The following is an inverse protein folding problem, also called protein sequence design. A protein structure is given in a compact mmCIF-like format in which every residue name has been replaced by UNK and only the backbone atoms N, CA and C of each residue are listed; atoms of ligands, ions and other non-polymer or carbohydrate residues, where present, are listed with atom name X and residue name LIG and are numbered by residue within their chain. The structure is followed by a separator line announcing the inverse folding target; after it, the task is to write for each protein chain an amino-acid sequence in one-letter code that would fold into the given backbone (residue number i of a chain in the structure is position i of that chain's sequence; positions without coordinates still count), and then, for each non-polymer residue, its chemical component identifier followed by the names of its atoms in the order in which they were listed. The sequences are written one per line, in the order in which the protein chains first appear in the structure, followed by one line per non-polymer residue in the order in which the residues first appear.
data_IF_867135355195
#
_entry.id   IF_867135355195
#
_cell.length_a   1.000
_cell.length_b   1.000
_cell.length_c   1.000
_cell.angle_alpha   90.00
_cell.angle_beta   90.00
_cell.angle_gamma   90.00
#
_symmetry.space_group_name_H-M   'P 1'
#
loop_
_entity.id
_entity.type
_entity.pdbx_description
1 polymer ?
#
# COMPACT_ATOMS: atom_id res chain seq x y z
N UNK A 1 20.77 4.51 -2.58
CA UNK A 1 19.77 5.03 -3.42
C UNK A 1 19.46 3.76 -4.62
N UNK A 2 18.70 2.93 -4.68
CA UNK A 2 18.43 2.01 -5.25
C UNK A 2 16.82 1.63 -5.75
N UNK A 3 16.60 2.93 -6.58
CA UNK A 3 15.62 3.20 -7.23
C UNK A 3 15.60 1.79 -8.64
N UNK A 4 13.95 1.52 -8.73
CA UNK A 4 13.58 0.72 -9.41
C UNK A 4 13.88 0.74 -10.60
N UNK A 5 14.47 -0.48 -11.10
CA UNK A 5 14.41 -0.56 -12.52
C UNK A 5 13.77 -2.18 -12.80
N UNK A 6 12.19 -2.08 -12.42
CA UNK A 6 11.75 -3.13 -12.97
C UNK A 6 11.05 -2.84 -14.72
N UNK A 7 12.21 -2.94 -15.26
CA UNK A 7 12.01 -3.30 -16.78
C UNK A 7 11.39 -4.93 -16.81
N UNK A 8 9.77 -4.61 -17.49
CA UNK A 8 8.85 -5.63 -18.18
C UNK A 8 9.85 -6.13 -19.28
N UNK A 9 10.61 -7.11 -19.19
CA UNK A 9 11.67 -7.69 -20.20
C UNK A 9 10.65 -8.41 -21.20
N UNK A 10 10.32 -8.05 -22.08
CA UNK A 10 9.17 -9.50 -23.05
C UNK A 10 9.87 -10.37 -23.07
N UNK A 11 8.90 -11.59 -23.15
CA UNK A 11 9.33 -13.08 -22.75
C UNK A 11 8.86 -13.50 -24.19
N UNK A 12 10.06 -13.56 -25.21
CA UNK A 12 9.61 -13.73 -26.85
C UNK A 12 9.55 -15.15 -26.95
N UNK A 13 10.52 -16.43 -26.21
CA UNK A 13 10.64 -17.06 -26.20
C UNK A 13 9.45 -18.03 -25.58
N UNK A 14 8.90 -19.25 -26.60
CA UNK A 14 7.76 -20.35 -25.75
C UNK A 14 8.50 -21.79 -25.80
N UNK A 15 8.48 -22.48 -24.77
CA UNK A 15 8.66 -23.69 -24.58
C UNK A 15 7.32 -24.62 -24.67
N UNK A 16 7.57 -25.42 -25.23
CA UNK A 16 6.14 -26.36 -26.17
C UNK A 16 7.11 -27.79 -25.50
N UNK A 17 5.99 -27.98 -24.32
CA UNK A 17 6.01 -29.40 -23.40
C UNK A 17 5.24 -30.79 -24.11
N UNK A 18 5.13 -31.63 -24.46
CA UNK A 18 4.55 -32.76 -24.37
C UNK A 18 4.58 -33.20 -22.89
N UNK A 19 3.28 -33.50 -22.64
CA UNK A 19 2.87 -34.37 -21.50
C UNK A 19 1.71 -35.17 -21.62
N UNK A 20 2.10 -36.48 -20.61
CA UNK A 20 1.35 -37.54 -20.49
C UNK A 20 -0.40 -36.97 -19.66
N UNK A 21 -1.16 -37.30 -19.70
CA UNK A 21 -2.81 -36.89 -18.83
C UNK A 21 -2.48 -36.97 -17.63
N UNK A 22 -1.55 -37.75 -16.93
CA UNK A 22 -1.60 -37.97 -15.20
C UNK A 22 -0.43 -36.45 -14.97
N UNK A 23 0.54 -36.72 -15.88
CA UNK A 23 1.77 -35.48 -15.42
C UNK A 23 0.97 -33.97 -15.91
N UNK A 24 0.05 -33.81 -16.45
CA UNK A 24 -0.88 -32.78 -16.89
C UNK A 24 -1.66 -32.09 -15.40
N UNK A 25 -2.65 -33.20 -14.43
CA UNK A 25 -2.89 -33.13 -13.36
C UNK A 25 -2.18 -33.07 -12.48
N UNK A 26 -0.95 -33.88 -12.43
CA UNK A 26 0.03 -33.66 -11.29
C UNK A 26 0.67 -32.09 -11.70
N UNK A 27 1.15 -31.00 -12.72
CA UNK A 27 1.29 -29.79 -12.16
C UNK A 27 0.60 -28.86 -12.35
N UNK A 28 -0.98 -29.29 -13.05
CA UNK A 28 -2.43 -28.51 -12.37
C UNK A 28 -2.40 -28.37 -10.77
N UNK A 29 -2.30 -29.96 -9.98
CA UNK A 29 -2.38 -29.94 -8.96
C UNK A 29 -0.98 -29.36 -7.98
N UNK A 30 0.09 -29.20 -8.49
CA UNK A 30 0.97 -29.22 -7.96
C UNK A 30 1.19 -27.03 -8.29
N UNK A 31 0.43 -26.53 -8.83
CA UNK A 31 0.39 -25.32 -9.44
C UNK A 31 -0.18 -24.09 -7.80
N UNK A 32 0.16 -24.10 -7.11
CA UNK A 32 -0.19 -22.47 -6.45
C UNK A 32 -0.68 -21.59 -7.29
N UNK A 33 -0.45 -21.11 -8.07
CA UNK A 33 -0.63 -19.87 -9.05
C UNK A 33 -1.90 -20.56 -9.83
N UNK A 34 -2.98 -19.19 -10.25
CA UNK A 34 -3.60 -19.03 -11.56
C UNK A 34 -3.09 -19.47 -12.60
N UNK A 35 -2.17 -18.91 -12.96
CA UNK A 35 -1.37 -19.25 -13.91
C UNK A 35 -0.11 -20.34 -14.18
N UNK A 36 -0.23 -21.81 -14.85
CA UNK A 36 0.61 -22.65 -14.53
C UNK A 36 2.18 -22.70 -15.23
N UNK A 37 2.41 -21.62 -16.59
CA UNK A 37 3.74 -20.84 -16.14
C UNK A 37 4.26 -19.71 -15.81
N UNK A 38 3.65 -19.61 -14.92
CA UNK A 38 3.98 -18.42 -13.96
C UNK A 38 4.74 -19.11 -12.53
N UNK A 39 4.25 -20.45 -12.18
CA UNK A 39 4.27 -21.81 -11.45
C UNK A 39 5.64 -22.21 -11.70
N UNK A 40 5.66 -22.87 -13.06
CA UNK A 40 6.78 -23.66 -13.65
C UNK A 40 7.90 -23.11 -13.96
N UNK A 41 7.97 -21.41 -13.81
CA UNK A 41 9.41 -20.55 -14.11
C UNK A 41 9.92 -20.40 -12.50
N UNK A 42 8.62 -20.54 -11.75
CA UNK A 42 9.70 -20.08 -9.94
C UNK A 42 9.91 -21.28 -9.45
N UNK A 43 9.05 -22.63 -10.07
CA UNK A 43 9.86 -24.12 -9.86
C UNK A 43 10.88 -24.71 -10.72
N UNK A 44 11.01 -24.08 -11.88
CA UNK A 44 12.07 -24.84 -13.04
C UNK A 44 13.22 -23.57 -12.55
N UNK A 45 13.31 -22.91 -12.28
CA UNK A 45 14.49 -21.89 -12.37
C UNK A 45 14.86 -21.13 -10.89
N UNK A 46 14.32 -22.26 -9.89
CA UNK A 46 14.56 -21.77 -8.31
C UNK A 46 14.04 -20.02 -8.02
N UNK A 47 13.34 -19.06 -9.09
CA UNK A 47 13.30 -17.98 -8.32
C UNK A 47 11.45 -17.62 -7.47
N UNK A 48 12.19 -18.14 -6.26
CA UNK A 48 10.86 -18.08 -5.61
C UNK A 48 10.74 -16.30 -5.81
N UNK A 49 9.57 -16.23 -6.22
CA UNK A 49 8.79 -14.76 -6.69
C UNK A 49 8.59 -14.00 -5.32
N UNK A 50 9.92 -12.89 -5.32
CA UNK A 50 9.49 -12.24 -4.20
C UNK A 50 8.55 -11.35 -4.94
N UNK A 51 7.12 -11.62 -4.62
CA UNK A 51 6.25 -10.55 -4.67
C UNK A 51 5.35 -10.99 -3.50
N UNK A 52 5.33 -11.94 -2.60
CA UNK A 52 3.87 -11.75 -1.65
C UNK A 52 3.56 -10.75 -1.62
N UNK A 53 2.21 -10.26 -2.66
CA UNK A 53 1.85 -9.22 -1.89
C UNK A 53 1.50 -9.19 -0.46
N UNK A 54 2.27 -8.13 -0.08
CA UNK A 54 2.09 -8.38 1.73
C UNK A 54 0.76 -8.44 2.16
N UNK A 55 0.19 -9.46 2.69
CA UNK A 55 -1.26 -9.54 3.13
C UNK A 55 -1.83 -7.78 3.52
N UNK A 56 -2.15 -6.81 2.89
CA UNK A 56 -2.77 -5.74 3.77
C UNK A 56 -3.32 -6.50 5.09
N UNK A 57 -2.96 -6.04 6.04
CA UNK A 57 -3.68 -6.25 7.27
C UNK A 57 -5.23 -5.75 7.18
N UNK A 58 -6.18 -6.47 7.26
CA UNK A 58 -7.41 -6.56 7.23
C UNK A 58 -7.85 -5.35 8.50
N UNK A 59 -7.70 -3.66 7.72
CA UNK A 59 -8.03 -2.91 8.03
C UNK A 59 -9.57 -2.28 8.30
N UNK A 60 -10.33 -1.87 9.28
CA UNK A 60 -11.88 -1.36 9.13
C UNK A 60 -11.47 -0.39 7.82
N UNK A 61 -12.53 -0.79 7.07
CA UNK A 61 -12.65 0.57 5.80
C UNK A 61 -13.00 1.78 6.19
N UNK A 62 -13.76 2.18 7.06
CA UNK A 62 -14.04 3.11 8.34
C UNK A 62 -12.76 4.36 9.10
N UNK A 63 -11.68 3.74 8.98
CA UNK A 63 -10.48 3.60 9.94
C UNK A 63 -9.40 4.41 9.12
N UNK A 64 -9.37 3.46 7.80
CA UNK A 64 -8.72 3.94 6.12
C UNK A 64 -9.26 5.39 6.17
N UNK A 65 -10.68 5.47 5.77
CA UNK A 65 -11.22 6.73 5.27
C UNK A 65 -11.27 7.82 6.43
N UNK A 66 -11.01 7.62 7.18
CA UNK A 66 -10.85 8.97 8.58
C UNK A 66 -9.10 9.24 8.38
N UNK A 67 -8.66 8.46 8.70
CA UNK A 67 -7.03 8.41 8.11
C UNK A 67 -6.66 9.09 6.68
N UNK A 68 -7.16 8.61 5.65
CA UNK A 68 -7.22 9.31 4.55
C UNK A 68 -7.46 10.82 4.46
N UNK A 69 -8.69 11.07 5.32
CA UNK A 69 -9.58 12.50 5.72
C UNK A 69 -8.45 13.22 6.44
N UNK A 70 -7.64 13.20 7.28
CA UNK A 70 -7.05 13.47 8.08
C UNK A 70 -5.47 13.77 7.21
N UNK A 71 -5.00 13.05 6.69
CA UNK A 71 -3.93 13.64 5.41
C UNK A 71 -4.52 14.68 4.72
N UNK A 72 -5.91 13.97 3.76
CA UNK A 72 -6.26 15.19 3.10
C UNK A 72 -6.46 16.61 3.64
N UNK A 73 -6.42 16.65 4.75
CA UNK A 73 -7.10 17.84 5.45
C UNK A 73 -4.90 18.24 5.86
N UNK A 74 -4.48 17.49 6.43
CA UNK A 74 -3.40 18.33 6.22
C UNK A 74 -2.47 18.64 4.98
N UNK A 75 -2.48 17.84 3.83
CA UNK A 75 -2.13 18.19 2.96
C UNK A 75 -2.37 19.55 2.50
N UNK A 76 -3.83 19.96 3.09
CA UNK A 76 -4.87 21.37 2.36
C UNK A 76 -4.03 22.31 3.02
N UNK A 77 -3.79 21.89 4.72
CA UNK A 77 -2.79 22.96 5.28
C UNK A 77 -1.29 23.35 4.71
N UNK A 78 -0.54 22.62 4.18
CA UNK A 78 0.49 22.60 3.51
C UNK A 78 0.68 23.06 2.63
N UNK A 79 0.00 22.96 1.40
CA UNK A 79 -0.74 23.74 0.39
C UNK A 79 -1.08 25.50 0.56
N UNK A 80 -1.96 25.30 1.47
CA UNK A 80 -2.29 26.67 2.20
C UNK A 80 -1.07 27.65 2.72
N UNK A 81 -0.47 26.67 3.41
CA UNK A 81 1.45 27.45 3.65
C UNK A 81 2.38 27.65 2.64
N UNK A 82 2.02 26.78 1.85
CA UNK A 82 3.43 27.10 0.49
C UNK A 82 2.38 27.91 -0.52
N UNK A 83 1.19 28.33 -0.70
CA UNK A 83 0.44 29.62 -1.53
C UNK A 83 0.86 31.15 -0.14
N UNK A 84 0.64 30.61 0.82
CA UNK A 84 0.67 31.54 1.90
C UNK A 84 2.22 32.56 2.11
N UNK A 85 3.71 32.33 1.16
CA UNK A 85 4.59 32.33 1.80
C UNK A 85 4.89 34.00 2.16
N UNK A 86 4.18 34.93 2.12
CA UNK A 86 4.23 36.55 2.44
C UNK A 86 3.49 36.89 3.73
N UNK A 87 2.75 35.92 4.38
CA UNK A 87 2.15 36.85 5.86
C UNK A 87 2.45 36.08 6.79
N UNK A 88 2.95 36.36 7.83
CA UNK A 88 3.22 36.14 8.76
C UNK A 88 2.01 35.84 10.00
N UNK A 89 1.20 36.59 9.71
CA UNK A 89 -0.13 36.25 10.21
C UNK A 89 -0.83 35.27 10.22
N UNK A 90 -1.00 34.97 8.55
CA UNK A 90 -1.68 33.42 8.13
C UNK A 90 -1.04 32.08 8.84
N UNK A 91 0.57 32.21 9.46
CA UNK A 91 1.35 30.84 9.84
C UNK A 91 0.77 31.29 11.06
N UNK A 92 0.54 32.13 11.87
CA UNK A 92 0.28 32.16 13.58
C UNK A 92 -1.78 31.95 13.77
N UNK A 93 -2.28 32.27 12.48
CA UNK A 93 -3.86 31.70 12.65
C UNK A 93 -3.91 30.46 12.13
N UNK A 94 -2.91 29.70 11.15
CA UNK A 94 -2.98 28.11 10.78
C UNK A 94 -2.48 27.70 12.04
N UNK A 95 -1.24 27.69 12.46
CA UNK A 95 -1.06 27.28 14.02
C UNK A 95 -1.79 27.02 15.16
N UNK A 96 -2.40 28.85 15.18
CA UNK A 96 -3.29 28.37 16.48
C UNK A 96 -4.78 27.68 16.40
N UNK A 97 -5.36 27.54 14.83
CA UNK A 97 -6.05 26.70 14.63
C UNK A 97 -6.01 25.19 14.54
N UNK A 98 -4.17 24.68 14.22
CA UNK A 98 -3.67 23.50 14.57
C UNK A 98 -3.82 23.04 16.04
N UNK A 99 -3.53 23.96 16.72
CA UNK A 99 -3.38 23.53 18.10
C UNK A 99 -4.78 23.79 18.78
N UNK A 100 -5.64 24.39 18.29
CA UNK A 100 -6.76 24.08 18.72
C UNK A 100 -7.62 22.22 18.59
N UNK A 101 -6.99 22.39 17.42
CA UNK A 101 -7.86 20.75 16.39
C UNK A 101 -7.02 19.81 17.43
N UNK A 102 -5.54 20.07 17.91
CA UNK A 102 -4.70 18.83 18.70
C UNK A 102 -5.36 18.53 19.81
N UNK A 103 -6.13 20.21 20.50
CA UNK A 103 -6.22 19.78 22.32
C UNK A 103 -7.64 19.23 22.00
N UNK A 104 -8.84 19.63 21.41
CA UNK A 104 -9.60 18.76 21.07
C UNK A 104 -9.83 17.35 21.03
N UNK A 105 -9.03 16.85 19.85
CA UNK A 105 -8.50 15.47 19.69
C UNK A 105 -7.91 14.85 20.94
N UNK A 106 -7.32 15.59 21.80
CA UNK A 106 -5.99 15.13 22.98
C UNK A 106 -7.72 14.66 24.00
N UNK A 107 -8.89 15.72 24.15
CA UNK A 107 -9.56 15.58 25.15
C UNK A 107 -11.01 14.81 24.52
N UNK A 108 -11.33 14.51 22.92
CA UNK A 108 -12.28 12.89 22.77
C UNK A 108 -10.88 11.60 23.14
N UNK A 109 -9.82 12.21 22.80
CA UNK A 109 -9.35 10.73 23.55
C UNK A 109 -9.39 10.35 24.82
N UNK A 110 -8.76 11.47 25.70
CA UNK A 110 -9.27 11.05 27.05
C UNK A 110 -10.20 10.86 27.70
N UNK A 111 -11.67 11.33 27.17
CA UNK A 111 -12.97 10.87 27.61
C UNK A 111 -13.41 9.33 27.29
N UNK A 112 -12.66 8.77 26.01
CA UNK A 112 -12.48 7.50 25.53
C UNK A 112 -11.58 6.44 26.42
N UNK A 113 -10.82 7.21 27.03
CA UNK A 113 -9.92 6.15 27.96
C UNK A 113 -10.28 6.22 28.99
N UNK A 114 -10.97 7.43 29.82
CA UNK A 114 -11.55 7.56 31.30
C UNK A 114 -13.06 6.80 30.79
N UNK A 115 -13.78 6.31 30.15
CA UNK A 115 -15.22 5.61 29.82
C UNK A 115 -14.52 3.93 29.67
N UNK A 116 -13.89 3.28 29.64
CA UNK A 116 -12.86 2.01 30.00
C UNK A 116 -12.82 1.47 31.40
#
# INVERSE_FOLDING_TARGET
MDEKTGLDVKRERIIKIRVTENEYLELKQKSTKPRLAEWMRESCLGIASSKRKQKVPSVDPALLRQLSAMGNNLNQIARQINVTKSNVINHIYILSVLSAIQSEIKDIKNDSESTR
#
